data_IF_793779704422
#
_entry.id   IF_793779704422
#
_cell.length_a   1.000
_cell.length_b   1.000
_cell.length_c   1.000
_cell.angle_alpha   90.00
_cell.angle_beta   90.00
_cell.angle_gamma   90.00
#
_symmetry.space_group_name_H-M   'P 1'
#
loop_
_entity.id
_entity.type
_entity.pdbx_description
1 polymer ?
#
# COMPACT_ATOMS: atom_id res chain seq x y z
N UNK A 1 11.92 1.78 1.90
CA UNK A 1 10.73 2.73 1.49
C UNK A 1 11.34 4.20 0.80
N UNK A 2 12.56 3.72 0.19
CA UNK A 2 12.88 5.07 0.10
C UNK A 2 13.04 5.48 -1.54
N UNK A 3 11.85 4.73 -2.31
CA UNK A 3 11.98 4.67 -4.03
C UNK A 3 10.48 5.28 -4.41
N UNK A 4 9.63 5.36 -3.65
CA UNK A 4 8.46 6.03 -3.97
C UNK A 4 8.44 7.52 -3.26
N UNK A 5 8.54 8.65 -3.53
CA UNK A 5 8.51 10.15 -3.12
C UNK A 5 6.88 10.37 -2.07
N UNK A 6 6.32 9.38 -1.49
CA UNK A 6 5.78 9.47 -0.55
C UNK A 6 6.13 9.62 1.08
N UNK A 7 6.16 10.99 1.02
CA UNK A 7 6.16 11.50 2.03
C UNK A 7 4.80 11.27 3.58
N UNK A 8 4.62 10.53 3.21
CA UNK A 8 3.36 9.93 3.64
C UNK A 8 3.58 9.04 4.55
N UNK A 9 3.57 9.30 6.10
CA UNK A 9 3.58 8.31 7.31
C UNK A 9 2.06 7.23 7.26
N UNK A 10 2.49 6.08 7.62
CA UNK A 10 1.76 4.69 7.31
C UNK A 10 0.65 5.02 8.45
N UNK A 11 0.72 6.06 9.06
CA UNK A 11 -0.09 6.32 10.77
C UNK A 11 -0.93 7.38 9.93
N UNK A 12 -0.72 7.96 9.32
CA UNK A 12 -1.96 9.12 8.78
C UNK A 12 -3.12 8.12 7.68
N UNK A 13 -2.45 7.22 7.44
CA UNK A 13 -3.19 6.51 5.84
C UNK A 13 -3.89 5.34 7.14
N UNK A 14 -3.16 4.82 8.07
CA UNK A 14 -4.58 4.01 8.92
C UNK A 14 -5.27 5.05 10.16
N UNK A 15 -5.01 6.26 9.62
CA UNK A 15 -5.74 7.10 10.39
C UNK A 15 -6.81 7.52 9.50
N UNK A 16 -6.88 7.79 8.54
CA UNK A 16 -7.58 8.09 7.05
C UNK A 16 -8.86 6.83 7.10
N UNK A 17 -8.07 5.29 6.81
CA UNK A 17 -8.88 4.51 6.69
C UNK A 17 -10.03 4.37 7.66
N UNK A 18 -9.71 4.45 9.38
CA UNK A 18 -10.19 4.20 10.05
C UNK A 18 -11.79 5.72 10.19
N UNK A 19 -11.36 7.11 9.73
CA UNK A 19 -11.87 7.45 9.54
C UNK A 19 -13.37 7.74 8.20
N UNK A 20 -12.88 7.09 7.33
CA UNK A 20 -13.39 6.67 6.35
C UNK A 20 -14.91 5.57 6.57
N UNK A 21 -14.44 4.33 7.46
CA UNK A 21 -14.65 3.51 7.41
C UNK A 21 -15.74 3.75 8.87
N UNK A 22 -15.52 4.68 9.11
CA UNK A 22 -16.61 5.32 10.66
C UNK A 22 -17.54 5.93 9.73
N UNK A 23 -17.17 6.77 8.93
CA UNK A 23 -18.36 7.32 7.98
C UNK A 23 -19.10 6.12 7.06
N UNK A 24 -19.04 5.34 6.59
CA UNK A 24 -19.78 4.41 5.99
C UNK A 24 -19.13 4.19 4.72
N UNK A 25 -17.99 4.86 4.31
CA UNK A 25 -16.89 4.88 3.34
C UNK A 25 -16.49 3.73 2.95
N UNK A 26 -16.60 3.34 1.72
CA UNK A 26 -16.01 1.57 1.27
C UNK A 26 -14.43 2.40 1.00
N UNK A 27 -13.80 2.11 1.40
CA UNK A 27 -11.93 2.20 1.39
C UNK A 27 -11.49 1.62 0.39
N UNK A 28 -10.81 1.34 -0.70
CA UNK A 28 -9.87 1.03 -1.95
C UNK A 28 -8.32 1.41 -0.94
N UNK A 29 -7.56 0.06 -1.26
CA UNK A 29 -6.01 0.14 -1.25
C UNK A 29 -5.60 -0.33 -2.52
N UNK A 30 -4.53 0.34 -3.03
CA UNK A 30 -3.38 0.27 -4.32
C UNK A 30 -2.38 -0.44 -3.73
N UNK A 31 -1.65 -1.60 -3.93
CA UNK A 31 -0.47 -1.55 -3.20
C UNK A 31 0.24 -2.05 -4.65
N UNK A 32 1.65 -1.35 -4.51
CA UNK A 32 2.69 -2.00 -5.73
C UNK A 32 3.57 -2.81 -5.16
N UNK A 33 4.08 -3.95 -5.43
CA UNK A 33 5.04 -5.04 -5.54
C UNK A 33 5.46 -5.26 -6.17
N UNK A 34 6.83 -5.79 -5.94
CA UNK A 34 7.84 -6.28 -7.22
C UNK A 34 8.74 -5.49 -8.02
N UNK A 35 9.02 -4.11 -7.07
CA UNK A 35 10.07 -3.35 -7.36
C UNK A 35 11.43 -4.56 -7.24
N UNK A 36 12.13 -3.62 -8.57
CA UNK A 36 13.21 -4.31 -8.62
C UNK A 36 14.59 -4.54 -7.25
N UNK A 37 14.56 -3.76 -6.78
CA UNK A 37 15.07 -3.63 -5.50
C UNK A 37 14.24 -4.09 -4.03
N UNK A 38 13.32 -4.25 -4.42
CA UNK A 38 12.42 -4.84 -3.09
C UNK A 38 12.70 -6.32 -2.77
N UNK A 39 12.85 -6.65 -1.19
CA UNK A 39 13.13 -7.70 -0.62
C UNK A 39 11.98 -8.45 -0.51
N UNK A 40 11.84 -9.74 -0.28
CA UNK A 40 11.28 -10.87 0.10
C UNK A 40 10.18 -10.27 1.50
N UNK A 41 11.38 -9.54 2.55
CA UNK A 41 10.88 -8.99 3.75
C UNK A 41 9.69 -7.98 3.65
N UNK A 42 10.24 -6.99 2.50
CA UNK A 42 9.66 -5.80 1.95
C UNK A 42 8.06 -6.17 1.70
N UNK A 43 7.86 -7.07 0.59
CA UNK A 43 6.83 -7.77 0.27
C UNK A 43 6.19 -8.20 1.33
N UNK A 44 6.38 -9.05 2.05
CA UNK A 44 5.76 -9.48 3.36
C UNK A 44 5.01 -8.36 4.42
N UNK A 45 6.03 -7.33 4.57
CA UNK A 45 5.75 -6.38 5.26
C UNK A 45 4.61 -5.24 4.53
N UNK A 46 4.29 -4.90 2.75
CA UNK A 46 3.67 -4.50 2.38
C UNK A 46 2.27 -5.46 2.50
N UNK A 47 2.36 -6.65 2.41
CA UNK A 47 0.98 -7.57 2.57
C UNK A 47 0.27 -7.38 4.10
N UNK A 48 0.96 -7.15 4.96
CA UNK A 48 0.79 -7.35 6.11
C UNK A 48 -0.08 -5.99 6.88
N UNK A 49 0.60 -5.04 5.96
CA UNK A 49 0.39 -3.70 5.95
C UNK A 49 -1.01 -3.60 5.43
N UNK A 50 -1.38 -4.08 4.42
CA UNK A 50 -2.34 -4.31 3.83
C UNK A 50 -3.67 -4.94 4.43
N UNK A 51 -3.43 -5.91 5.36
CA UNK A 51 -4.01 -6.67 6.31
C UNK A 51 -4.54 -5.97 7.44
N UNK A 52 -3.55 -5.29 7.89
CA UNK A 52 -3.31 -4.11 8.66
C UNK A 52 -5.36 -3.00 8.67
N UNK A 53 -5.14 -2.76 7.60
CA UNK A 53 -5.73 -1.44 6.95
C UNK A 53 -6.92 -1.66 7.13
N UNK A 54 -8.06 -2.98 7.16
CA UNK A 54 -9.03 -3.46 7.07
C UNK A 54 -9.79 -2.46 6.22
N UNK A 55 -8.86 -3.22 4.83
CA UNK A 55 -9.63 -2.41 3.64
C UNK A 55 -10.46 -3.03 3.07
N UNK A 56 -11.84 -2.32 2.18
CA UNK A 56 -12.94 -3.20 1.40
C UNK A 56 -12.49 -3.89 0.42
N UNK A 57 -11.28 -3.23 -0.44
CA UNK A 57 -10.53 -4.38 -1.48
C UNK A 57 -9.03 -3.72 -1.48
N UNK A 58 -8.17 -4.49 -1.61
CA UNK A 58 -7.13 -4.58 -1.24
C UNK A 58 -6.81 -4.79 -3.11
N UNK A 59 -5.77 -4.06 -3.98
CA UNK A 59 -5.59 -4.47 -4.76
C UNK A 59 -3.72 -4.67 -5.45
N UNK A 60 -3.64 -5.60 -5.07
CA UNK A 60 -1.86 -6.01 -5.43
C UNK A 60 -1.41 -5.52 -7.17
N UNK A 61 -0.71 -4.93 -7.40
CA UNK A 61 -0.04 -4.75 -9.23
C UNK A 61 1.20 -4.87 -8.61
N UNK A 62 1.84 -5.99 -9.68
CA UNK A 62 3.08 -6.04 -9.87
C UNK A 62 3.85 -4.88 -10.83
N UNK A 63 4.90 -4.33 -10.12
CA UNK A 63 5.07 -3.33 -11.05
C UNK A 63 6.38 -4.11 -12.05
N UNK A 64 5.65 -4.16 -13.20
CA UNK A 64 6.76 -4.23 -14.67
C UNK A 64 7.01 -3.41 -15.24
N UNK A 65 8.88 -2.82 -15.04
CA UNK A 65 9.63 -2.13 -15.47
C UNK A 65 9.42 -1.90 -16.43
N UNK A 66 8.82 -0.81 -17.21
CA UNK A 66 8.88 -0.84 -18.96
C UNK A 66 10.01 -0.18 -19.16
N UNK A 67 10.55 -0.63 -19.91
CA UNK A 67 12.24 0.07 -20.59
C UNK A 67 11.90 1.36 -20.78
N UNK A 68 12.19 2.10 -20.23
CA UNK A 68 12.19 3.78 -21.15
C UNK A 68 11.73 4.73 -20.12
N UNK A 69 11.50 4.27 -18.58
CA UNK A 69 11.30 5.42 -17.44
C UNK A 69 12.17 5.27 -16.38
#
# INVERSE_FOLDING_TARGET
>A
MKILNKHLKLEKVEEGVKLMRKAGIKVRGTFLLGVPTETEEETLQTMNFAKKLNLDFAKFNIITPYPGT
#
